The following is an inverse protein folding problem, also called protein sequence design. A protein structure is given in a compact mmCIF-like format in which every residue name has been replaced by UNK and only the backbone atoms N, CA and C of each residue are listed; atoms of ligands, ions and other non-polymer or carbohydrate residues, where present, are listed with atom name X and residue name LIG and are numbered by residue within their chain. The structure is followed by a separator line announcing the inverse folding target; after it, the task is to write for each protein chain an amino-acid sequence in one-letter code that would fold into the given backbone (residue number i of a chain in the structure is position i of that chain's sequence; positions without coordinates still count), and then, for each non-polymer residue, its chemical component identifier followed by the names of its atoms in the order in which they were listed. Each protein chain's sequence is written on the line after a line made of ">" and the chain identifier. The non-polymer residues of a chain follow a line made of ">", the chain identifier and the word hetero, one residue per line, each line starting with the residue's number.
data_IF_232161006484
#
_entry.id   IF_232161006484
#
_cell.length_a   1.000
_cell.length_b   1.000
_cell.length_c   1.000
_cell.angle_alpha   90.00
_cell.angle_beta   90.00
_cell.angle_gamma   90.00
#
_symmetry.space_group_name_H-M   'P 1'
#
loop_
_entity.id
_entity.type
_entity.pdbx_description
1 polymer ?
#
# COMPACT_ATOMS: atom_id res chain seq x y z
N UNK A 1 4.85 -19.67 -23.08
CA UNK A 1 3.62 -19.47 -21.99
C UNK A 1 2.47 -18.69 -22.74
N UNK A 2 1.40 -18.43 -22.98
CA UNK A 2 0.59 -17.42 -23.52
C UNK A 2 -0.30 -16.96 -22.02
N UNK A 3 -0.50 -15.69 -22.14
CA UNK A 3 -1.39 -14.96 -20.95
C UNK A 3 -2.42 -14.64 -21.63
N UNK A 4 -3.91 -14.72 -20.93
CA UNK A 4 -5.12 -14.67 -21.09
C UNK A 4 -6.22 -14.13 -20.22
N UNK A 5 -6.52 -12.80 -20.44
CA UNK A 5 -7.01 -11.70 -19.46
C UNK A 5 -8.59 -12.65 -19.75
N UNK A 6 -9.20 -13.21 -19.03
CA UNK A 6 -10.50 -13.56 -19.06
C UNK A 6 -11.73 -12.65 -18.18
N UNK A 7 -10.95 -11.53 -17.85
CA UNK A 7 -11.95 -10.09 -16.47
C UNK A 7 -12.04 -9.31 -17.62
N UNK A 8 -13.32 -8.41 -17.16
CA UNK A 8 -13.45 -7.30 -17.27
C UNK A 8 -12.09 -6.12 -16.89
N UNK A 9 -11.28 -6.74 -16.14
CA UNK A 9 -10.37 -6.00 -14.95
C UNK A 9 -9.03 -5.89 -15.53
N UNK A 10 -8.35 -4.45 -15.41
CA UNK A 10 -7.00 -4.70 -15.92
C UNK A 10 -6.04 -5.78 -15.28
N UNK A 11 -5.46 -6.50 -15.92
CA UNK A 11 -4.36 -7.69 -16.08
C UNK A 11 -3.71 -7.63 -16.52
N UNK A 12 -2.70 -8.31 -15.99
CA UNK A 12 -1.15 -8.09 -16.83
C UNK A 12 0.01 -9.12 -16.58
N UNK A 13 0.51 -9.86 -17.17
CA UNK A 13 1.48 -10.98 -16.72
C UNK A 13 2.49 -10.29 -17.39
N UNK A 14 3.68 -9.98 -16.38
CA UNK A 14 5.03 -9.60 -16.67
C UNK A 14 6.51 -10.54 -16.35
N UNK A 15 7.60 -10.29 -16.78
CA UNK A 15 8.65 -10.71 -16.07
C UNK A 15 9.29 -10.13 -15.14
N UNK A 16 9.85 -10.42 -14.04
CA UNK A 16 10.67 -9.86 -12.75
C UNK A 16 11.26 -10.68 -12.29
N UNK A 17 12.69 -10.37 -11.83
CA UNK A 17 13.24 -10.87 -10.45
C UNK A 17 12.55 -10.93 -9.08
N UNK A 18 12.44 -12.13 -9.22
CA UNK A 18 11.90 -12.86 -7.70
C UNK A 18 13.44 -13.08 -6.60
N UNK A 19 13.42 -12.96 -4.96
CA UNK A 19 13.99 -13.39 -4.08
C UNK A 19 14.79 -14.38 -4.72
N UNK A 20 14.92 -15.12 -5.28
CA UNK A 20 15.97 -16.46 -5.72
C UNK A 20 16.76 -15.91 -7.05
N UNK A 21 16.80 -14.45 -7.19
CA UNK A 21 17.67 -14.52 -8.17
C UNK A 21 17.05 -14.83 -9.72
N UNK A 22 15.68 -15.58 -9.87
CA UNK A 22 15.49 -16.06 -11.34
C UNK A 22 14.19 -14.82 -11.68
N UNK A 23 14.20 -15.15 -12.87
CA UNK A 23 13.14 -14.40 -13.61
C UNK A 23 11.44 -14.97 -13.51
N UNK A 24 10.83 -14.81 -12.93
CA UNK A 24 9.08 -15.46 -12.50
C UNK A 24 8.00 -14.41 -13.57
N UNK A 25 7.64 -15.25 -14.06
CA UNK A 25 5.98 -14.56 -14.47
C UNK A 25 5.27 -14.35 -13.38
N UNK A 26 5.05 -12.89 -13.33
CA UNK A 26 3.90 -12.23 -12.50
C UNK A 26 3.18 -11.80 -12.97
N UNK A 27 1.94 -12.29 -12.28
CA UNK A 27 0.47 -11.52 -12.80
C UNK A 27 0.05 -10.53 -11.47
N UNK A 28 -0.47 -9.53 -12.15
CA UNK A 28 -0.95 -8.39 -11.56
C UNK A 28 -2.67 -8.07 -12.11
N UNK A 29 -3.57 -7.88 -11.01
CA UNK A 29 -5.07 -8.11 -12.02
C UNK A 29 -5.40 -6.73 -10.29
N UNK A 30 -5.80 -5.48 -11.10
CA UNK A 30 -6.61 -4.50 -10.53
C UNK A 30 -8.29 -4.94 -10.53
N UNK A 31 -8.42 -4.84 -9.27
CA UNK A 31 -10.12 -4.77 -8.67
C UNK A 31 -11.09 -3.65 -8.44
N UNK A 32 -11.34 -2.29 -8.44
CA UNK A 32 -12.30 -1.32 -8.38
C UNK A 32 -13.23 -1.70 -7.48
N UNK A 33 -13.53 -0.99 -6.28
CA UNK A 33 -15.37 -1.10 -5.92
C UNK A 33 -15.43 -0.11 -5.67
N UNK A 34 -16.52 0.72 -5.99
CA UNK A 34 -17.60 1.57 -5.26
C UNK A 34 -17.79 1.16 -4.08
N UNK A 35 -17.50 2.34 -2.86
CA UNK A 35 -17.95 2.76 -1.25
C UNK A 35 -19.73 3.04 -1.56
N UNK A 36 -20.24 2.13 -1.79
CA UNK A 36 -22.32 2.95 -1.82
C UNK A 36 -22.32 2.98 -0.20
N UNK A 37 -22.32 4.05 0.22
CA UNK A 37 -23.60 3.80 1.78
C UNK A 37 -24.74 4.25 1.62
N UNK A 38 -25.42 3.25 2.69
CA UNK A 38 -26.37 2.47 2.82
C UNK A 38 -27.71 2.97 3.37
N UNK A 39 -28.45 3.39 2.90
CA UNK A 39 -29.66 4.27 2.83
C UNK A 39 -30.37 4.32 4.49
N UNK A 40 -30.35 2.96 4.66
CA UNK A 40 -31.21 2.50 5.92
C UNK A 40 -29.82 2.46 6.93
N UNK A 41 -28.58 2.38 7.30
CA UNK A 41 -27.83 2.10 7.70
C UNK A 41 -26.60 3.29 7.98
N UNK A 42 -26.49 4.48 8.78
CA UNK A 42 -26.00 5.59 8.88
C UNK A 42 -24.25 5.03 8.84
N UNK A 43 -23.08 4.98 8.37
CA UNK A 43 -22.00 4.61 8.62
C UNK A 43 -21.72 3.18 8.25
N UNK A 44 -22.61 2.87 7.46
CA UNK A 44 -22.28 1.59 6.52
C UNK A 44 -22.01 1.27 5.30
N UNK A 45 -21.22 0.93 4.29
CA UNK A 45 -21.02 0.91 2.93
C UNK A 45 -21.21 -0.32 2.43
N UNK A 46 -21.36 -0.89 1.29
CA UNK A 46 -21.44 -1.63 0.91
C UNK A 46 -20.53 -1.50 -0.70
N UNK A 47 -19.39 -2.15 -0.84
CA UNK A 47 -18.57 -2.80 -1.69
C UNK A 47 -18.60 -2.82 -2.74
N UNK A 48 -19.27 -2.42 -3.97
CA UNK A 48 -19.86 -2.70 -4.90
C UNK A 48 -18.80 -2.54 -6.52
N UNK A 49 -18.45 -4.08 -6.73
CA UNK A 49 -17.53 -4.08 -7.63
C UNK A 49 -17.84 -2.71 -9.08
N UNK A 50 -16.66 -2.42 -9.47
CA UNK A 50 -16.81 -1.86 -10.73
C UNK A 50 -16.08 -2.53 -12.07
N UNK A 51 -17.13 -3.13 -12.51
CA UNK A 51 -16.90 -4.31 -13.84
C UNK A 51 -17.23 -3.68 -15.37
N UNK A 52 -18.25 -2.17 -15.18
CA UNK A 52 -18.68 -1.63 -16.11
C UNK A 52 -17.87 -1.02 -16.85
N UNK A 53 -16.74 -0.14 -15.94
CA UNK A 53 -15.89 0.74 -16.49
C UNK A 53 -14.49 0.36 -15.42
N UNK A 54 -13.99 -0.62 -15.27
CA UNK A 54 -12.89 -1.08 -14.80
C UNK A 54 -11.77 -0.32 -14.68
N UNK A 55 -11.04 0.15 -13.43
CA UNK A 55 -9.78 0.76 -12.99
C UNK A 55 -8.31 0.03 -14.01
N UNK A 56 -7.97 0.93 -14.70
CA UNK A 56 -6.73 0.54 -15.39
C UNK A 56 -5.01 0.11 -13.90
N UNK A 57 -4.76 -0.90 -14.38
CA UNK A 57 -3.49 -0.98 -13.91
C UNK A 57 -2.59 0.78 -14.04
N UNK A 58 -2.23 1.00 -13.10
CA UNK A 58 -1.21 1.69 -13.01
C UNK A 58 -0.06 1.58 -13.20
N UNK A 59 0.24 1.79 -14.60
CA UNK A 59 1.60 1.89 -14.71
C UNK A 59 2.90 2.36 -14.58
N UNK A 60 2.60 3.44 -13.92
CA UNK A 60 3.98 4.25 -13.52
C UNK A 60 3.44 5.28 -12.65
N UNK A 61 4.27 4.95 -11.16
CA UNK A 61 3.93 5.80 -10.17
C UNK A 61 3.05 7.67 -10.42
N UNK A 62 2.43 7.58 -9.71
CA UNK A 62 1.20 9.15 -10.02
C UNK A 62 1.66 10.31 -8.43
N UNK A 63 1.48 11.28 -8.53
CA UNK A 63 1.42 11.93 -7.67
C UNK A 63 0.10 12.79 -7.25
N UNK A 64 0.77 13.88 -6.00
CA UNK A 64 -0.73 14.44 -6.03
C UNK A 64 -0.14 15.86 -6.72
N UNK A 65 0.81 16.59 -7.35
CA UNK A 65 1.36 16.95 -8.34
C UNK A 65 2.99 16.85 -8.71
N UNK A 66 3.88 17.56 -8.96
CA UNK A 66 5.03 17.50 -9.44
C UNK A 66 5.84 16.08 -8.51
N UNK A 67 6.27 15.44 -9.49
CA UNK A 67 7.48 14.19 -8.66
C UNK A 67 8.35 15.20 -7.65
N UNK A 68 8.45 14.18 -6.93
CA UNK A 68 9.99 14.42 -6.19
C UNK A 68 9.63 16.18 -4.88
N UNK A 69 8.51 16.86 -5.19
CA UNK A 69 8.09 17.72 -4.80
C UNK A 69 6.61 17.63 -3.93
N UNK A 70 5.79 16.10 -4.69
CA UNK A 70 4.79 16.19 -3.82
C UNK A 70 4.52 15.02 -3.66
N UNK A 71 3.66 14.48 -2.58
CA UNK A 71 3.05 12.83 -2.13
C UNK A 71 2.87 12.38 -3.05
N UNK A 72 3.60 10.87 -2.98
CA UNK A 72 2.68 9.68 -4.07
C UNK A 72 1.24 9.68 -3.77
N UNK A 73 0.92 9.53 -4.84
CA UNK A 73 -1.05 9.12 -4.92
C UNK A 73 -0.96 7.56 -4.81
N UNK A 74 -0.38 7.09 -5.79
CA UNK A 74 -0.58 5.74 -6.22
C UNK A 74 0.80 5.00 -7.28
N UNK A 75 1.30 4.17 -6.80
CA UNK A 75 2.44 3.57 -7.06
C UNK A 75 2.22 3.01 -8.17
N UNK A 76 2.99 2.49 -8.98
CA UNK A 76 3.02 1.38 -10.14
C UNK A 76 2.57 0.06 -9.16
N UNK A 77 1.69 -0.45 -9.80
CA UNK A 77 1.43 -2.21 -9.95
C UNK A 77 1.98 -3.02 -10.70
N UNK A 78 3.13 -2.91 -10.78
CA UNK A 78 4.37 -3.80 -11.26
C UNK A 78 5.47 -3.58 -10.61
N UNK A 79 5.05 -4.20 -9.43
CA UNK A 79 6.44 -4.69 -8.24
C UNK A 79 6.43 -6.25 -8.38
N UNK A 80 7.36 -6.91 -8.53
CA UNK A 80 7.79 -8.40 -8.98
C UNK A 80 6.93 -9.23 -7.81
N UNK A 81 7.18 -8.69 -6.41
CA UNK A 81 6.80 -9.54 -5.11
C UNK A 81 6.60 -8.36 -4.19
N UNK A 82 5.16 -8.82 -3.06
CA UNK A 82 5.19 -7.73 -2.03
C UNK A 82 4.68 -8.72 -0.96
N UNK A 83 5.88 -9.04 0.15
CA UNK A 83 6.45 -9.81 1.44
C UNK A 83 4.57 -9.60 2.47
N UNK A 84 4.16 -8.16 2.40
CA UNK A 84 3.35 -7.96 3.08
C UNK A 84 1.88 -6.88 2.28
N UNK A 85 0.75 -6.88 2.49
CA UNK A 85 -0.53 -6.19 1.83
C UNK A 85 -0.45 -4.55 2.92
N UNK A 86 0.09 -3.92 1.60
CA UNK A 86 0.28 -2.42 1.61
C UNK A 86 -1.59 -1.62 1.71
N UNK A 87 -1.77 -1.41 3.19
CA UNK A 87 -3.21 -0.33 3.45
C UNK A 87 -2.51 0.80 3.28
N UNK A 88 -3.58 1.51 2.11
CA UNK A 88 -3.06 3.02 1.71
C UNK A 88 -4.43 3.91 1.57
N UNK A 89 -4.57 4.98 2.54
CA UNK A 89 -5.76 5.38 2.53
C UNK A 89 -5.48 6.78 1.92
N UNK A 90 -6.30 7.39 0.81
CA UNK A 90 -6.26 9.12 0.48
C UNK A 90 -7.74 9.72 0.37
N UNK A 91 -7.47 10.62 1.26
CA UNK A 91 -8.56 11.83 1.64
C UNK A 91 -8.10 12.80 2.41
N UNK A 92 -8.62 12.77 3.48
CA UNK A 92 -8.76 13.97 4.36
C UNK A 92 -9.27 13.20 5.85
N UNK A 93 -9.01 13.35 6.89
CA UNK A 93 -9.45 13.19 8.11
C UNK A 93 -10.00 14.46 8.46
N UNK A 94 -11.44 14.29 9.00
CA UNK A 94 -12.69 15.06 9.53
C UNK A 94 -12.63 15.24 10.89
N UNK A 95 -12.53 16.38 10.90
CA UNK A 95 -13.03 17.00 12.46
C UNK A 95 -14.56 16.42 12.82
N UNK A 96 -14.38 15.78 14.08
CA UNK A 96 -15.81 15.31 14.59
C UNK A 96 -17.59 16.06 14.38
N UNK A 97 -17.90 15.58 13.52
CA UNK A 97 -19.51 16.09 13.30
C UNK A 97 -19.14 17.38 12.32
N UNK A 98 -18.49 17.57 11.47
CA UNK A 98 -17.62 18.47 11.05
C UNK A 98 -17.60 19.77 11.86
N UNK A 99 -17.58 20.07 13.10
CA UNK A 99 -17.74 21.00 13.65
C UNK A 99 -16.19 21.05 14.03
N UNK A 100 -15.44 23.06 13.07
CA UNK A 100 -14.06 23.16 13.69
C UNK A 100 -13.16 22.81 14.54
N UNK A 101 -12.26 21.71 14.85
CA UNK A 101 -11.52 21.47 16.07
C UNK A 101 -10.15 21.93 15.98
N UNK A 102 -9.94 22.06 17.08
CA UNK A 102 -7.98 22.21 16.77
C UNK A 102 -7.34 21.15 17.37
N UNK A 103 -7.82 20.01 17.67
CA UNK A 103 -7.23 18.68 17.27
C UNK A 103 -8.22 17.37 17.33
N UNK A 104 -8.09 16.16 16.85
CA UNK A 104 -9.18 15.25 16.91
C UNK A 104 -8.12 13.97 16.45
N UNK A 105 -8.82 12.70 16.79
CA UNK A 105 -8.22 11.45 16.00
C UNK A 105 -8.94 11.19 14.85
N UNK A 106 -8.38 10.70 13.75
CA UNK A 106 -8.55 9.26 12.62
C UNK A 106 -7.78 8.37 12.48
N UNK A 107 -8.18 7.40 11.52
CA UNK A 107 -7.91 5.79 12.05
C UNK A 107 -8.88 4.88 11.05
N UNK A 108 -7.87 4.29 10.90
CA UNK A 108 -8.44 2.89 10.04
C UNK A 108 -8.45 1.71 11.29
N UNK A 109 -9.59 0.59 10.91
CA UNK A 109 -8.61 -0.49 11.53
C UNK A 109 -9.78 -1.90 10.32
N UNK A 110 -8.65 -3.11 10.11
CA UNK A 110 -8.66 -3.59 8.98
C UNK A 110 -9.18 -4.67 10.05
N UNK A 111 -10.03 -6.10 9.91
CA UNK A 111 -10.16 -7.48 10.47
C UNK A 111 -10.78 -8.26 9.46
N UNK A 112 -9.76 -9.48 9.53
CA UNK A 112 -10.23 -10.45 8.61
C UNK A 112 -10.48 -11.40 9.28
N UNK A 113 -10.55 -12.87 8.58
CA UNK A 113 -11.24 -14.29 9.80
C UNK A 113 -9.67 -15.26 9.29
N UNK A 114 -9.57 -16.30 9.98
CA UNK A 114 -8.77 -16.83 10.24
C UNK A 114 -9.48 -18.70 10.56
N UNK A 115 -9.47 -19.57 10.04
CA UNK A 115 -9.19 -20.78 10.08
C UNK A 115 -9.23 -21.08 11.69
N UNK A 116 -10.26 -21.38 12.75
CA UNK A 116 -10.09 -22.23 13.69
C UNK A 116 -8.97 -23.55 13.99
N UNK A 117 -9.41 -24.15 12.63
CA UNK A 117 -9.35 -25.46 12.27
C UNK A 117 -9.05 -25.12 11.04
N UNK A 118 -8.13 -26.01 9.93
CA UNK A 118 -8.01 -26.35 8.69
C UNK A 118 -8.58 -27.50 8.40
N UNK A 119 -9.82 -28.23 7.77
CA UNK A 119 -10.18 -29.38 7.37
C UNK A 119 -9.88 -29.31 5.95
N UNK A 120 -8.73 -30.26 5.68
CA UNK A 120 -7.71 -30.07 4.16
C UNK A 120 -8.76 -31.04 3.40
N UNK A 121 -9.10 -30.52 1.91
CA UNK A 121 -10.01 -31.30 1.26
C UNK A 121 -9.40 -33.02 1.23
N UNK A 122 -10.26 -33.80 1.07
CA UNK A 122 -10.22 -35.23 1.34
C UNK A 122 -9.30 -35.38 0.36
N UNK A 123 -8.43 -36.54 -0.14
CA UNK A 123 -7.56 -36.63 -1.32
C UNK A 123 -8.27 -37.64 -2.16
N UNK A 124 -8.26 -37.26 -3.71
CA UNK A 124 -9.15 -37.99 -4.65
C UNK A 124 -9.06 -39.55 -4.23
N UNK A 125 -10.28 -39.88 -4.40
CA UNK A 125 -10.28 -41.27 -4.41
C UNK A 125 -9.14 -42.19 -4.77
N UNK A 126 -8.09 -43.26 -4.58
CA UNK A 126 -7.28 -43.69 -5.09
C UNK A 126 -7.74 -45.17 -6.08
N UNK A 127 -6.95 -44.53 -7.41
CA UNK A 127 -7.16 -45.39 -8.99
C UNK A 127 -6.24 -45.87 -9.47
N UNK A 128 -6.21 -47.10 -9.81
CA UNK A 128 -5.62 -47.69 -10.76
C UNK A 128 -5.45 -46.91 -12.23
N UNK A 129 -4.19 -46.52 -12.74
CA UNK A 129 -4.14 -45.35 -13.89
C UNK A 129 -5.09 -45.89 -15.15
N UNK A 130 -5.95 -44.90 -15.63
CA UNK A 130 -6.90 -45.54 -16.94
C UNK A 130 -8.61 -45.58 -16.23
N UNK A 131 -8.56 -46.21 -14.80
CA UNK A 131 -9.76 -45.93 -14.37
C UNK A 131 -10.57 -45.17 -13.73
N UNK A 132 -11.98 -44.45 -14.52
CA UNK A 132 -12.49 -43.34 -14.09
C UNK A 132 -13.43 -43.85 -12.62
N UNK A 133 -13.68 -42.72 -11.86
CA UNK A 133 -14.52 -42.41 -11.06
C UNK A 133 -15.69 -42.47 -11.41
N UNK A 134 -17.24 -43.47 -10.82
CA UNK A 134 -18.37 -43.65 -10.96
C UNK A 134 -18.92 -41.83 -11.27
N UNK A 135 -20.33 -41.47 -11.54
CA UNK A 135 -21.00 -40.67 -10.97
C UNK A 135 -21.12 -40.38 -9.34
N UNK A 136 -21.76 -41.50 -9.61
CA UNK A 136 -21.59 -41.69 -7.74
C UNK A 136 -20.71 -41.30 -6.86
N UNK A 137 -19.32 -41.74 -6.83
CA UNK A 137 -18.07 -42.00 -6.09
C UNK A 137 -17.90 -40.46 -6.73
N UNK A 138 -17.51 -39.76 -7.60
CA UNK A 138 -17.59 -38.61 -7.69
C UNK A 138 -18.64 -37.70 -7.19
N UNK A 139 -19.64 -37.81 -7.26
CA UNK A 139 -20.49 -37.21 -6.55
C UNK A 139 -20.32 -37.19 -4.70
N UNK A 140 -19.59 -38.52 -4.08
CA UNK A 140 -19.52 -38.73 -3.03
C UNK A 140 -18.13 -37.65 -2.55
N UNK A 141 -17.06 -38.08 -3.34
CA UNK A 141 -16.08 -36.88 -3.16
C UNK A 141 -16.33 -35.57 -2.90
N UNK A 142 -17.24 -35.19 -4.00
CA UNK A 142 -17.35 -33.86 -4.51
C UNK A 142 -18.16 -33.12 -3.17
N UNK A 143 -19.05 -33.80 -2.61
CA UNK A 143 -19.86 -33.81 -1.18
C UNK A 143 -19.18 -33.57 0.25
N UNK A 144 -18.57 -34.37 0.51
CA UNK A 144 -16.89 -34.63 1.22
C UNK A 144 -16.26 -33.47 1.24
N UNK A 145 -15.67 -32.97 0.10
CA UNK A 145 -14.35 -31.79 -0.26
C UNK A 145 -15.79 -30.74 0.28
N UNK A 146 -17.10 -30.50 -0.48
CA UNK A 146 -17.76 -29.08 0.46
C UNK A 146 -18.10 -29.58 1.69
N UNK A 147 -18.33 -30.46 2.59
CA UNK A 147 -18.46 -30.35 4.14
C UNK A 147 -16.92 -29.99 4.58
N UNK A 148 -16.33 -30.37 4.18
CA UNK A 148 -14.67 -30.30 4.69
C UNK A 148 -14.68 -28.73 4.75
N UNK A 149 -14.90 -27.85 3.32
CA UNK A 149 -14.56 -26.59 3.63
C UNK A 149 -15.93 -25.98 3.88
N UNK A 150 -16.89 -26.71 4.30
CA UNK A 150 -18.04 -25.82 4.99
C UNK A 150 -17.58 -25.74 6.27
N UNK A 151 -16.71 -26.74 7.02
CA UNK A 151 -16.73 -26.87 8.72
C UNK A 151 -15.57 -26.25 8.97
N UNK A 152 -14.41 -25.98 7.48
CA UNK A 152 -13.48 -24.74 7.71
C UNK A 152 -13.88 -23.32 7.80
N UNK A 153 -15.26 -23.11 7.24
CA UNK A 153 -15.82 -21.72 7.08
C UNK A 153 -16.74 -21.35 8.31
N UNK A 154 -17.50 -22.50 8.98
CA UNK A 154 -18.28 -22.29 10.28
C UNK A 154 -17.01 -22.19 11.57
N UNK A 155 -15.81 -22.75 11.60
CA UNK A 155 -15.05 -22.52 12.78
C UNK A 155 -14.11 -20.78 12.12
N UNK A 156 -14.63 -20.08 11.68
CA UNK A 156 -13.51 -18.58 11.54
C UNK A 156 -14.02 -17.82 12.82
N UNK A 157 -12.78 -17.32 12.98
CA UNK A 157 -12.21 -16.25 14.17
C UNK A 157 -12.15 -15.08 13.40
N UNK A 158 -12.48 -14.18 14.14
CA UNK A 158 -11.73 -13.13 13.81
C UNK A 158 -10.33 -12.79 13.72
N UNK A 159 -9.54 -12.33 13.17
CA UNK A 159 -7.97 -11.60 13.31
C UNK A 159 -8.15 -10.20 12.84
N UNK A 160 -7.14 -9.32 14.55
CA UNK A 160 -6.99 -7.89 13.96
C UNK A 160 -6.12 -8.15 12.95
N UNK A 161 -5.57 -7.20 11.78
CA UNK A 161 -4.38 -7.06 10.93
C UNK A 161 -4.25 -5.49 10.90
N UNK A 162 -5.05 -4.91 11.40
CA UNK A 162 -4.47 -2.98 11.37
C UNK A 162 -5.44 -2.42 12.49
N UNK A 163 -4.86 -1.91 13.19
CA UNK A 163 -5.13 -0.63 14.22
C UNK A 163 -4.55 0.27 14.46
N UNK A 164 -4.74 1.57 13.58
CA UNK A 164 -3.84 2.58 13.22
C UNK A 164 -4.92 3.86 13.26
N UNK A 165 -4.64 4.88 14.57
CA UNK A 165 -4.92 5.82 14.49
C UNK A 165 -3.84 6.71 15.21
N UNK A 166 -4.24 8.26 14.52
CA UNK A 166 -3.38 9.13 14.44
C UNK A 166 -4.22 10.40 14.75
N UNK A 167 -3.33 11.33 15.50
CA UNK A 167 -3.66 12.88 15.78
C UNK A 167 -3.25 13.87 14.68
N UNK A 168 -4.45 14.71 14.39
CA UNK A 168 -4.79 15.50 13.59
C UNK A 168 -4.87 16.55 14.33
N UNK A 169 -4.14 17.64 13.51
CA UNK A 169 -4.69 19.74 14.54
C UNK A 169 -5.07 19.99 12.76
N UNK A 170 -5.31 21.32 13.70
CA UNK A 170 -5.27 22.25 12.29
C UNK A 170 -4.25 22.83 12.25
N UNK A 171 -4.23 24.01 11.23
CA UNK A 171 -2.55 24.93 11.11
C UNK A 171 -1.90 25.03 12.24
N UNK A 172 -0.73 24.95 11.98
CA UNK A 172 0.05 25.62 13.49
C UNK A 172 1.67 25.93 12.59
N UNK A 173 2.33 26.74 13.21
CA UNK A 173 3.27 27.34 12.86
C UNK A 173 4.52 27.04 14.39
N UNK A 174 5.94 27.17 13.68
CA UNK A 174 7.24 27.19 14.40
C UNK A 174 7.09 28.58 14.68
N UNK A 175 7.54 29.64 15.48
CA UNK A 175 7.51 30.88 15.63
C UNK A 175 9.06 30.76 15.82
N UNK A 176 9.62 32.23 15.95
CA UNK A 176 11.05 32.30 16.62
C UNK A 176 10.59 33.70 17.55
N UNK A 177 10.49 33.58 18.55
CA UNK A 177 10.60 34.32 19.47
C UNK A 177 11.98 34.91 20.31
N UNK A 178 12.23 35.72 21.24
CA UNK A 178 12.84 35.89 21.94
C UNK A 178 14.18 34.86 22.92
N UNK A 179 13.16 33.73 23.41
CA UNK A 179 14.29 32.58 23.64
C UNK A 179 14.25 31.00 22.72
N UNK A 180 13.86 31.57 21.18
CA UNK A 180 14.09 30.67 20.38
C UNK A 180 12.58 30.28 19.72
N UNK A 181 12.41 29.06 18.66
CA UNK A 181 11.31 28.77 18.31
C UNK A 181 10.66 27.84 19.29
N UNK A 182 9.18 28.59 19.22
CA UNK A 182 8.20 28.03 19.71
C UNK A 182 6.80 27.28 18.63
N UNK A 183 6.16 26.09 19.34
CA UNK A 183 4.65 25.80 18.53
C UNK A 183 4.14 27.06 18.71
N UNK A 184 3.00 27.23 17.52
CA UNK A 184 1.76 27.99 18.27
C UNK A 184 0.87 26.91 18.59
N UNK A 185 -0.18 27.52 19.12
CA UNK A 185 -1.65 26.73 19.63
C UNK A 185 -2.22 26.45 17.70
N UNK A 186 -2.62 24.95 17.79
CA UNK A 186 -3.24 25.12 16.40
C UNK A 186 -4.16 25.81 16.25
N UNK A 187 -4.55 26.07 15.04
CA UNK A 187 -6.35 26.96 15.14
C UNK A 187 -7.14 25.80 14.44
N UNK A 188 -8.60 26.46 14.73
CA UNK A 188 -9.49 25.31 14.70
C UNK A 188 -9.53 25.63 13.14
N UNK A 189 -9.87 23.73 12.47
CA UNK A 189 -9.65 23.10 10.89
C UNK A 189 -11.18 22.27 11.00
N UNK A 190 -11.78 22.14 9.85
CA UNK A 190 -12.61 20.97 10.08
C UNK A 190 -12.36 19.87 9.33
N UNK A 191 -10.87 19.38 8.23
CA UNK A 191 -10.74 18.64 8.17
C UNK A 191 -9.03 19.14 7.70
N UNK A 192 -7.89 18.04 7.82
CA UNK A 192 -6.66 17.62 7.38
C UNK A 192 -6.35 17.19 6.05
N UNK A 193 -5.60 17.25 5.01
CA UNK A 193 -5.82 16.54 4.02
C UNK A 193 -4.21 15.06 4.52
N UNK A 194 -4.68 13.94 4.24
CA UNK A 194 -3.78 12.91 4.40
C UNK A 194 -2.21 12.63 3.43
N UNK A 195 -1.91 13.57 3.55
CA UNK A 195 -0.58 13.92 2.96
C UNK A 195 0.68 14.16 3.78
N UNK A 196 1.93 13.57 3.31
CA UNK A 196 3.25 13.83 4.17
C UNK A 196 3.86 15.00 3.98
N UNK A 197 3.49 16.04 3.23
CA UNK A 197 3.02 17.43 3.81
C UNK A 197 2.90 17.77 5.01
N UNK A 198 2.13 17.53 5.75
CA UNK A 198 1.52 17.80 6.61
C UNK A 198 2.18 17.11 7.95
N UNK A 199 3.08 15.77 7.64
CA UNK A 199 4.14 15.10 8.49
C UNK A 199 4.96 15.56 8.83
N UNK A 200 5.98 15.20 10.06
CA UNK A 200 7.43 15.55 10.24
C UNK A 200 8.33 15.74 9.42
N UNK A 201 9.50 16.22 9.16
CA UNK A 201 9.86 16.11 7.60
C UNK A 201 10.36 17.58 7.24
N UNK A 202 10.95 17.51 6.37
CA UNK A 202 11.07 18.51 5.27
C UNK A 202 12.27 18.69 4.47
N UNK A 203 12.18 20.04 4.01
CA UNK A 203 13.65 20.35 3.10
C UNK A 203 14.34 21.35 3.62
N UNK A 204 15.51 21.64 3.60
CA UNK A 204 16.17 23.17 3.67
C UNK A 204 17.36 23.39 2.62
N UNK A 205 16.22 24.43 1.72
CA UNK A 205 16.87 24.65 0.03
C UNK A 205 17.08 26.28 0.32
N UNK A 206 18.53 26.43 -0.14
CA UNK A 206 19.34 28.17 -0.46
C UNK A 206 19.55 28.01 -1.72
N UNK A 207 18.69 28.48 -2.56
CA UNK A 207 19.55 28.99 -3.97
C UNK A 207 20.48 29.46 -4.06
N UNK A 208 21.59 29.12 -5.20
CA UNK A 208 22.78 29.67 -5.03
C UNK A 208 22.88 31.29 -6.04
N UNK A 209 22.38 32.32 -5.96
CA UNK A 209 22.09 33.51 -6.89
C UNK A 209 23.36 33.67 -8.20
N UNK A 210 24.63 32.75 -8.00
CA UNK A 210 25.64 33.11 -8.77
C UNK A 210 25.57 31.97 -10.10
N UNK A 211 24.28 30.83 -9.68
CA UNK A 211 24.13 30.11 -10.62
C UNK A 211 23.29 30.14 -11.93
N UNK A 212 22.76 31.33 -11.45
CA UNK A 212 22.08 32.17 -12.54
C UNK A 212 22.97 32.76 -14.07
N UNK A 213 23.95 33.12 -13.13
CA UNK A 213 25.05 33.51 -14.19
C UNK A 213 26.67 32.95 -14.34
N UNK A 214 26.65 31.95 -13.74
CA UNK A 214 27.83 31.06 -14.00
C UNK A 214 26.87 29.79 -13.86
N UNK A 215 26.46 28.75 -14.85
CA UNK A 215 26.41 27.31 -14.58
C UNK A 215 27.17 26.15 -14.00
N UNK A 216 28.55 26.59 -13.96
CA UNK A 216 29.61 26.16 -13.12
C UNK A 216 29.45 25.84 -11.58
N UNK A 217 28.66 27.04 -11.34
CA UNK A 217 28.49 27.18 -10.12
C UNK A 217 27.32 26.05 -9.70
N UNK A 218 27.93 25.82 -8.25
CA UNK A 218 26.68 24.89 -7.67
C UNK A 218 24.97 25.19 -7.45
N UNK A 219 23.85 24.64 -8.32
CA UNK A 219 22.86 25.62 -8.15
C UNK A 219 22.55 25.86 -6.56
N UNK A 220 22.80 25.48 -5.48
CA UNK A 220 22.07 25.10 -3.83
C UNK A 220 23.46 25.52 -3.38
N UNK A 221 23.26 26.38 -2.61
CA UNK A 221 24.30 27.06 -1.43
C UNK A 221 23.62 25.90 -0.43
N UNK A 222 22.44 25.50 0.08
CA UNK A 222 22.59 24.41 0.76
C UNK A 222 21.00 23.74 -0.01
N UNK A 223 20.94 21.96 -0.24
CA UNK A 223 20.33 21.18 -0.38
C UNK A 223 19.94 20.07 0.39
N UNK A 224 19.52 20.13 1.38
CA UNK A 224 19.74 19.17 2.50
C UNK A 224 17.90 18.89 2.50
N UNK A 225 17.56 17.79 2.98
CA UNK A 225 16.18 16.98 3.08
C UNK A 225 16.28 16.26 4.25
N UNK A 226 14.87 16.12 5.10
CA UNK A 226 14.57 14.88 6.28
C UNK A 226 14.59 13.62 5.38
N UNK A 227 15.70 12.72 5.68
CA UNK A 227 15.75 11.71 4.91
C UNK A 227 14.52 10.67 5.27
N UNK A 228 14.13 10.47 6.62
CA UNK A 228 12.58 9.95 6.55
C UNK A 228 11.53 10.40 6.05
N UNK A 229 11.63 11.48 5.36
CA UNK A 229 10.09 12.50 5.09
C UNK A 229 11.06 14.02 4.62
N UNK A 230 11.37 13.89 3.23
CA UNK A 230 11.38 15.60 2.57
C UNK A 230 10.74 16.39 1.99
N UNK A 231 9.29 16.05 1.93
CA UNK A 231 8.10 16.61 1.89
C UNK A 231 7.34 17.40 3.21
N UNK A 232 7.55 17.08 4.01
CA UNK A 232 7.01 17.40 5.14
C UNK A 232 7.44 18.54 6.20
N UNK A 233 7.09 18.75 7.09
CA UNK A 233 8.06 20.21 7.88
C UNK A 233 8.09 20.07 9.61
N UNK A 234 8.43 20.55 9.90
CA UNK A 234 9.18 20.77 11.35
C UNK A 234 10.59 20.15 11.34
N UNK A 235 11.15 19.83 10.29
CA UNK A 235 13.10 19.33 9.98
C UNK A 235 13.14 20.81 9.54
N UNK A 236 14.28 21.09 9.84
CA UNK A 236 15.44 22.04 9.23
C UNK A 236 16.99 22.02 9.46
N UNK A 237 17.54 21.91 8.25
CA UNK A 237 19.06 22.13 8.60
C UNK A 237 19.64 22.94 9.16
N UNK A 238 20.77 22.64 10.10
CA UNK A 238 21.22 23.61 11.54
C UNK A 238 21.53 25.12 10.57
N UNK A 239 22.53 24.84 9.40
CA UNK A 239 23.48 25.43 8.42
C UNK A 239 22.27 26.98 7.88
N UNK A 240 21.23 26.15 7.70
CA UNK A 240 20.00 26.99 7.23
C UNK A 240 19.55 28.82 7.58
N UNK A 241 19.57 28.99 8.69
CA UNK A 241 18.76 30.01 9.41
C UNK A 241 20.08 31.22 9.38
N UNK A 242 21.61 30.87 9.10
CA UNK A 242 22.57 31.36 9.01
C UNK A 242 22.69 31.89 7.36
N UNK A 243 22.71 30.75 6.34
CA UNK A 243 22.61 31.12 5.13
C UNK A 243 21.24 32.31 4.82
N UNK A 244 20.31 31.65 5.16
CA UNK A 244 18.87 32.54 4.97
C UNK A 244 19.47 34.22 4.90
N UNK A 245 19.82 34.23 6.26
CA UNK A 245 20.17 35.76 6.97
C UNK A 245 21.42 36.32 5.69
N UNK A 246 22.03 35.56 5.50
CA UNK A 246 22.94 36.17 4.74
C UNK A 246 22.97 36.17 3.43
N UNK A 247 21.81 35.96 2.61
CA UNK A 247 21.09 36.16 1.75
C UNK A 247 20.00 36.92 1.21
N UNK A 248 19.84 37.16 2.60
CA UNK A 248 18.05 38.19 2.50
C UNK A 248 18.30 39.50 3.32
N UNK A 249 19.33 39.57 4.36
CA UNK A 249 19.06 40.07 5.39
C UNK A 249 18.35 39.98 6.33
N UNK A 250 16.99 39.05 6.24
CA UNK A 250 16.43 38.55 7.48
C UNK A 250 16.50 37.99 7.93
N UNK A 251 16.14 37.86 9.31
CA UNK A 251 15.79 36.87 9.93
C UNK A 251 14.56 35.86 9.83
N UNK A 252 14.76 34.20 9.66
CA UNK A 252 13.85 33.14 9.03
C UNK A 252 13.09 33.19 11.03
N UNK A 253 12.00 33.70 11.04
CA UNK A 253 10.96 33.94 11.88
C UNK A 253 9.79 32.94 12.16
N UNK A 254 9.06 32.27 10.89
CA UNK A 254 8.22 31.58 11.18
C UNK A 254 8.31 30.31 10.05
N UNK A 255 7.85 28.84 10.26
CA UNK A 255 7.57 27.61 9.60
C UNK A 255 6.56 27.29 9.93
N UNK A 256 6.37 26.07 9.09
CA UNK A 256 4.81 25.45 9.11
C UNK A 256 5.37 24.16 9.73
N UNK A 257 4.79 23.85 10.50
CA UNK A 257 4.56 22.68 11.48
C UNK A 257 3.80 21.26 11.64
N UNK A 258 4.25 20.57 11.73
CA UNK A 258 3.46 18.99 11.24
C UNK A 258 2.00 19.43 11.63
N UNK A 259 0.89 18.98 11.06
CA UNK A 259 -0.49 18.54 11.34
C UNK A 259 -0.86 17.03 11.27
N UNK A 260 -0.16 16.10 11.18
CA UNK A 260 -0.10 14.71 11.44
C UNK A 260 0.95 14.26 12.20
N UNK A 261 0.51 13.22 13.01
CA UNK A 261 1.23 12.86 14.36
C UNK A 261 0.82 11.80 15.00
N UNK A 262 1.83 10.79 15.49
CA UNK A 262 1.63 9.67 16.22
C UNK A 262 0.65 10.33 17.57
N UNK A 263 -0.31 9.33 18.05
CA UNK A 263 -0.69 9.28 19.15
C UNK A 263 0.41 9.64 20.58
N UNK A 264 0.99 9.04 20.32
CA UNK A 264 2.38 8.61 21.94
C UNK A 264 3.31 9.86 21.86
N UNK A 265 3.73 10.25 20.64
CA UNK A 265 4.93 10.90 20.18
C UNK A 265 4.68 12.71 19.48
N UNK A 266 3.87 12.96 20.06
CA UNK A 266 3.76 14.77 19.67
C UNK A 266 4.96 15.26 19.36
N UNK A 267 4.80 16.12 17.90
CA UNK A 267 5.65 17.10 17.81
C UNK A 267 5.72 18.81 18.44
N UNK A 268 6.43 18.64 19.30
CA UNK A 268 6.44 19.87 20.51
C UNK A 268 7.52 21.25 19.53
N UNK A 269 8.47 20.30 19.22
CA UNK A 269 9.68 21.58 18.65
C UNK A 269 10.42 21.07 17.14
N UNK A 270 10.62 22.03 16.76
CA UNK A 270 11.28 22.39 15.55
C UNK A 270 12.60 21.50 15.74
N UNK A 271 13.12 20.56 15.05
CA UNK A 271 13.70 19.92 14.74
C UNK A 271 14.94 20.05 14.07
N UNK A 272 16.33 20.70 14.63
CA UNK A 272 17.37 21.51 14.10
C UNK A 272 18.68 20.57 13.90
N UNK A 273 18.72 19.37 13.30
CA UNK A 273 20.03 18.56 12.82
C UNK A 273 20.89 19.31 12.05
N UNK A 274 22.61 18.80 12.00
CA UNK A 274 23.10 19.56 11.47
C UNK A 274 23.73 18.03 10.48
N UNK A 275 23.52 18.01 9.03
CA UNK A 275 23.95 16.35 8.99
C UNK A 275 25.72 16.74 8.15
N UNK A 276 26.20 15.09 8.40
CA UNK A 276 27.39 14.99 8.04
C UNK A 276 27.96 15.60 6.98
N UNK A 277 28.70 15.91 6.55
CA UNK A 277 29.35 16.79 5.63
C UNK A 277 30.07 15.55 5.14
N UNK A 278 29.51 15.26 3.36
CA UNK A 278 29.88 15.16 2.21
C UNK A 278 28.64 13.87 1.70
N UNK A 279 29.09 13.24 0.79
CA UNK A 279 27.88 11.87 0.12
C UNK A 279 27.58 11.03 1.21
N UNK A 280 26.25 10.64 1.05
CA UNK A 280 25.90 9.42 2.24
C UNK A 280 25.28 8.38 0.98
N UNK A 281 25.47 6.82 1.53
CA UNK A 281 25.33 6.00 1.00
C UNK A 281 23.65 5.94 1.60
N UNK A 282 22.72 4.97 1.18
CA UNK A 282 21.27 4.64 1.63
C UNK A 282 21.51 4.17 3.14
N UNK A 283 22.16 3.18 3.07
CA UNK A 283 22.18 2.61 4.72
C UNK A 283 22.68 4.39 6.02
N UNK A 284 23.83 4.71 5.35
CA UNK A 284 24.34 6.00 6.21
C UNK A 284 23.08 6.77 6.83
N UNK A 285 22.32 7.60 5.06
CA UNK A 285 21.14 7.82 5.35
C UNK A 285 20.18 7.13 6.65
N UNK A 286 19.88 6.23 6.19
CA UNK A 286 18.82 5.59 7.25
C UNK A 286 19.40 5.54 8.89
N UNK A 287 20.46 5.38 9.07
CA UNK A 287 21.22 6.07 10.00
C UNK A 287 21.50 7.19 10.90
N UNK A 288 21.67 8.37 10.33
CA UNK A 288 20.99 9.55 10.48
C UNK A 288 19.70 9.81 10.73
N UNK A 289 18.51 8.82 9.90
CA UNK A 289 17.13 9.18 9.77
C UNK A 289 16.94 8.89 11.18
N UNK A 290 17.64 7.61 12.04
CA UNK A 290 16.94 6.89 13.31
C UNK A 290 17.04 8.12 14.21
N UNK A 291 18.23 9.13 14.36
CA UNK A 291 18.50 9.92 15.28
C UNK A 291 17.74 10.89 15.50
N UNK A 292 16.77 11.31 14.51
CA UNK A 292 16.26 12.54 14.16
C UNK A 292 15.24 12.87 15.34
N UNK A 293 14.91 11.37 16.14
CA UNK A 293 14.10 11.44 17.55
C UNK A 293 12.28 11.65 17.03
N UNK A 294 12.13 11.98 15.98
CA UNK A 294 10.87 11.90 15.40
C UNK A 294 10.33 10.76 14.04
N UNK A 295 9.13 10.24 14.14
CA UNK A 295 8.88 9.47 13.35
C UNK A 295 7.89 10.26 11.98
N UNK A 296 7.75 10.17 10.63
CA UNK A 296 6.78 10.95 9.97
C UNK A 296 5.81 9.81 10.25
N UNK A 297 4.03 10.50 10.53
CA UNK A 297 3.20 9.90 10.60
C UNK A 297 2.17 9.74 9.17
N UNK A 298 1.72 8.81 8.89
CA UNK A 298 0.49 9.14 7.97
C UNK A 298 -0.06 8.18 7.40
N UNK A 299 -0.65 7.95 6.38
CA UNK A 299 -1.67 6.90 5.82
C UNK A 299 -1.60 6.75 4.13
N UNK A 300 -0.74 7.48 3.68
CA UNK A 300 -0.26 7.93 2.02
C UNK A 300 0.91 6.77 1.85
N UNK A 301 1.12 6.60 0.93
CA UNK A 301 2.84 5.95 0.47
C UNK A 301 4.09 6.81 0.48
N UNK A 302 4.70 6.00 1.43
CA UNK A 302 6.32 6.43 1.43
C UNK A 302 7.13 6.36 0.20
N UNK A 303 7.80 7.07 -0.10
CA UNK A 303 8.69 7.60 -1.19
C UNK A 303 9.80 6.29 -1.42
N UNK A 304 9.80 5.75 -2.72
CA UNK A 304 11.03 4.89 -2.64
C UNK A 304 12.17 5.64 -2.01
N UNK A 305 12.52 6.87 -2.92
CA UNK A 305 13.47 7.44 -2.51
C UNK A 305 13.92 8.16 -1.19
N UNK A 306 13.11 7.24 -0.20
CA UNK A 306 13.25 8.20 1.25
C UNK A 306 13.97 6.93 2.32
N UNK A 307 14.96 7.45 3.18
CA UNK A 307 16.18 6.50 4.06
C UNK A 307 14.92 5.36 4.22
N UNK A 308 13.61 5.15 4.55
CA UNK A 308 12.92 3.87 5.19
C UNK A 308 12.77 3.23 4.25
N UNK A 309 13.01 3.23 2.85
CA UNK A 309 12.79 2.23 2.13
C UNK A 309 14.34 2.51 1.08
N UNK A 310 14.98 3.22 0.56
CA UNK A 310 16.12 3.39 -0.28
C UNK A 310 16.82 2.37 0.68
N UNK A 311 16.93 2.30 1.93
CA UNK A 311 18.43 1.36 2.35
C UNK A 311 17.52 -0.39 2.42
N UNK A 312 16.20 -0.62 1.57
CA UNK A 312 16.26 -1.86 1.40
C UNK A 312 16.29 -1.95 0.29
N UNK A 313 16.73 -1.04 -0.79
CA UNK A 313 17.10 -1.18 -2.36
C UNK A 313 18.42 -2.28 -2.25
N UNK A 314 19.16 -2.48 -1.24
CA UNK A 314 20.13 -3.09 -1.01
C UNK A 314 21.15 -2.19 -1.64
N UNK A 315 22.91 -2.50 -1.80
CA UNK A 315 23.98 -1.94 -2.00
C UNK A 315 24.34 -2.22 -3.40
N UNK A 316 24.68 -0.84 -4.19
CA UNK A 316 24.85 -1.06 -5.62
C UNK A 316 26.67 -0.43 -5.69
N UNK A 317 27.30 -1.60 -5.06
CA UNK A 317 28.72 -0.74 -5.12
C UNK A 317 29.22 -1.64 -6.49
N UNK A 318 30.66 -1.83 -6.41
CA UNK A 318 31.51 -2.30 -7.18
C UNK A 318 31.99 -3.44 -7.54
N UNK A 319 31.11 -3.92 -6.13
CA UNK A 319 31.62 -5.96 -5.87
C UNK A 319 30.24 -6.27 -6.55
N UNK A 320 28.89 -5.32 -6.46
CA UNK A 320 27.64 -5.88 -7.57
C UNK A 320 27.51 -5.61 -8.76
N UNK A 321 28.46 -4.73 -9.69
CA UNK A 321 28.96 -4.48 -10.64
C UNK A 321 29.85 -5.78 -11.07
N UNK A 322 30.96 -5.85 -10.74
CA UNK A 322 32.12 -6.97 -10.80
C UNK A 322 31.39 -8.58 -10.94
N UNK A 323 30.19 -8.85 -9.93
CA UNK A 323 29.76 -10.16 -9.16
C UNK A 323 28.19 -10.51 -9.57
N UNK A 324 27.44 -9.48 -9.18
CA UNK A 324 25.96 -9.78 -9.46
C UNK A 324 25.21 -9.17 -10.63
N UNK A 325 25.54 -8.24 -11.48
CA UNK A 325 25.06 -7.57 -12.88
C UNK A 325 25.11 -8.77 -13.68
N UNK A 326 23.56 -8.48 -14.00
CA UNK A 326 22.34 -7.91 -13.86
C UNK A 326 21.50 -8.26 -12.75
N UNK A 327 21.64 -8.94 -11.64
CA UNK A 327 20.81 -9.02 -10.99
C UNK A 327 20.44 -7.96 -9.59
N UNK A 328 19.86 -8.44 -8.65
CA UNK A 328 19.61 -7.48 -7.67
C UNK A 328 20.76 -7.88 -6.97
N UNK A 329 21.27 -6.71 -6.16
CA UNK A 329 21.97 -6.94 -4.93
C UNK A 329 22.39 -8.42 -3.73
N UNK A 330 22.75 -8.72 -3.25
CA UNK A 330 22.74 -9.70 -2.30
C UNK A 330 22.03 -9.73 -1.08
N UNK A 331 21.91 -8.17 -0.80
CA UNK A 331 21.47 -7.53 0.35
C UNK A 331 19.78 -6.69 0.07
N UNK A 332 19.20 -6.80 -1.19
CA UNK A 332 18.13 -6.44 -1.21
C UNK A 332 17.70 -6.93 -0.40
N UNK A 333 16.13 -6.35 -0.16
CA UNK A 333 15.46 -6.56 0.82
C UNK A 333 13.95 -6.50 -0.22
N UNK A 334 13.04 -7.15 -0.45
CA UNK A 334 12.37 -7.33 -0.98
C UNK A 334 10.64 -6.44 -1.00
N UNK A 335 10.87 -6.10 1.05
CA UNK A 335 10.01 -5.32 1.42
C UNK A 335 10.12 -3.38 1.07
N UNK A 336 10.98 -3.56 0.34
CA UNK A 336 11.67 -1.99 -0.60
C UNK A 336 10.00 -2.06 -1.54
N UNK A 337 9.69 -2.98 -1.85
CA UNK A 337 8.23 -2.64 -2.88
C UNK A 337 7.11 -2.67 -2.09
N UNK A 338 7.19 -2.69 -0.53
CA UNK A 338 5.79 -2.32 0.09
C UNK A 338 5.74 -0.80 0.29
N UNK A 339 4.92 -0.50 -0.28
CA UNK A 339 4.85 1.02 -0.10
C UNK A 339 4.15 2.01 1.03
N UNK A 340 3.37 1.02 1.54
CA UNK A 340 2.48 1.60 3.06
C UNK A 340 3.78 1.76 3.73
N UNK A 341 3.87 2.82 4.76
CA UNK A 341 4.76 2.60 6.33
C UNK A 341 4.36 1.25 7.14
N UNK A 342 5.39 0.77 7.86
CA UNK A 342 5.32 -0.21 8.32
C UNK A 342 4.12 -0.62 9.65
N UNK A 343 4.33 0.35 10.03
CA UNK A 343 2.29 -0.28 10.70
C UNK A 343 1.50 -0.16 9.77
N UNK A 344 1.10 -0.15 8.40
CA UNK A 344 0.02 -0.36 8.00
C UNK A 344 0.55 -1.19 6.70
N UNK A 345 1.38 -2.26 6.55
CA UNK A 345 2.18 -3.39 5.99
C UNK A 345 1.28 -4.92 6.98
N UNK A 346 0.24 -5.83 6.20
CA UNK A 346 -0.24 -6.07 7.00
C UNK A 346 -0.17 -7.47 6.36
N UNK A 347 -0.45 -8.39 7.17
CA UNK A 347 -0.63 -9.93 6.32
C UNK A 347 -2.16 -9.83 5.34
N UNK A 348 -1.70 -10.84 4.26
CA UNK A 348 -2.61 -10.33 3.40
C UNK A 348 -4.43 -10.79 3.96
N UNK A 349 -5.13 -9.97 3.56
CA UNK A 349 -6.66 -9.95 4.25
C UNK A 349 -7.20 -11.20 2.94
N UNK A 350 -8.12 -11.98 4.06
CA UNK A 350 -9.43 -12.60 3.23
C UNK A 350 -10.29 -11.62 2.51
N UNK A 351 -11.00 -12.51 0.86
CA UNK A 351 -11.72 -12.09 0.12
C UNK A 351 -13.11 -11.23 1.38
N UNK A 352 -13.16 -11.71 2.10
CA UNK A 352 -14.62 -11.24 3.54
C UNK A 352 -13.42 -10.01 4.57
N UNK A 353 -12.64 -9.47 4.70
CA UNK A 353 -12.42 -9.34 5.45
C UNK A 353 -13.40 -7.79 5.99
N UNK A 354 -13.18 -6.96 6.75
CA UNK A 354 -13.74 -5.83 6.92
C UNK A 354 -13.01 -4.63 6.99
N UNK A 355 -13.42 -3.28 6.98
CA UNK A 355 -12.88 -2.11 6.78
C UNK A 355 -13.37 -1.56 8.28
N UNK A 356 -13.19 -0.84 8.82
CA UNK A 356 -13.69 0.62 9.80
C UNK A 356 -13.15 1.82 9.61
N UNK A 357 -13.44 2.24 9.07
CA UNK A 357 -13.07 3.90 9.09
C UNK A 357 -13.25 4.98 10.19
N UNK A 358 -12.48 5.61 10.86
CA UNK A 358 -13.13 6.05 11.84
C UNK A 358 -12.30 7.89 11.41
N UNK A 359 -13.53 8.87 11.86
CA UNK A 359 -13.00 10.42 11.01
C UNK A 359 -12.33 10.53 10.00
N UNK A 360 -12.32 9.70 8.79
CA UNK A 360 -11.70 9.83 7.37
C UNK A 360 -12.94 9.49 6.37
N UNK A 361 -13.99 9.86 6.88
CA UNK A 361 -14.76 10.25 5.62
C UNK A 361 -15.47 11.12 6.15
N UNK A 362 -17.01 12.02 5.44
CA UNK A 362 -17.43 13.09 5.05
C UNK A 362 -18.00 13.06 6.76
N UNK A 363 -18.23 13.89 7.00
CA UNK A 363 -19.36 13.69 8.78
C UNK A 363 -20.83 14.06 7.45
N UNK A 364 -21.00 14.31 6.75
CA UNK A 364 -22.96 13.75 6.02
C UNK A 364 -23.01 12.24 5.59
N UNK A 365 -22.00 11.40 5.75
CA UNK A 365 -22.51 9.81 5.31
C UNK A 365 -22.18 9.50 6.54
N UNK A 366 -21.45 9.91 7.87
CA UNK A 366 -20.99 9.34 8.64
C UNK A 366 -20.85 10.34 9.86
N UNK A 367 -22.25 10.76 10.75
CA UNK A 367 -22.29 11.78 11.66
C UNK A 367 -21.69 11.05 13.38
N UNK A 368 -21.09 10.18 13.71
CA UNK A 368 -20.53 9.50 14.44
C UNK A 368 -18.69 9.50 14.14
N UNK A 369 -18.63 9.49 13.17
CA UNK A 369 -17.09 9.67 12.32
C UNK A 369 -17.46 8.28 12.13
N UNK A 370 -17.41 6.99 12.34
CA UNK A 370 -17.56 5.47 11.90
C UNK A 370 -18.05 4.93 10.73
N UNK A 371 -17.22 4.92 9.95
CA UNK A 371 -17.63 3.76 8.29
C UNK A 371 -16.98 2.81 8.56
N UNK A 372 -18.08 1.55 8.52
CA UNK A 372 -17.92 0.01 8.26
C UNK A 372 -18.11 -0.53 6.65
N UNK A 373 -17.37 -0.80 6.12
CA UNK A 373 -17.37 -1.42 4.73
C UNK A 373 -16.80 -3.36 4.89
N UNK A 374 -17.80 -4.25 4.63
CA UNK A 374 -17.87 -5.32 4.03
C UNK A 374 -17.42 -5.56 2.91
N UNK A 375 -16.10 -6.75 2.57
CA UNK A 375 -15.88 -7.04 1.25
C UNK A 375 -16.74 -8.51 1.21
N UNK A 376 -16.88 -8.34 -0.43
CA UNK A 376 -18.08 -9.10 -0.68
C UNK A 376 -17.55 -10.79 -1.11
N UNK A 377 -16.46 -11.32 -0.79
CA UNK A 377 -16.14 -12.35 -1.00
C UNK A 377 -15.47 -12.58 -2.15
N UNK A 378 -15.13 -11.80 -3.07
CA UNK A 378 -14.67 -12.13 -4.36
C UNK A 378 -13.38 -12.41 -4.51
N UNK A 379 -13.64 -13.85 -5.47
CA UNK A 379 -12.10 -14.43 -5.59
C UNK A 379 -11.24 -14.27 -7.06
N UNK A 380 -10.05 -13.47 -6.88
CA UNK A 380 -9.56 -13.52 -8.11
C UNK A 380 -8.38 -14.97 -7.91
N UNK A 381 -8.00 -14.94 -9.15
CA UNK A 381 -7.43 -16.81 -9.20
C UNK A 381 -6.55 -16.18 -10.47
N UNK A 382 -5.87 -17.02 -11.20
CA UNK A 382 -5.60 -17.57 -11.90
C UNK A 382 -5.43 -19.18 -12.22
N UNK A 383 -6.25 -19.34 -13.21
CA UNK A 383 -5.84 -20.85 -14.01
C UNK A 383 -4.59 -21.29 -14.51
N UNK A 384 -4.09 -22.30 -14.00
CA UNK A 384 -2.74 -22.82 -15.01
C UNK A 384 -2.93 -24.01 -15.32
N UNK A 385 -2.79 -23.51 -16.58
CA UNK A 385 -2.65 -24.60 -17.98
C UNK A 385 -1.31 -25.17 -18.23
N UNK A 386 -0.91 -26.56 -17.70
CA UNK A 386 0.20 -26.98 -17.66
C UNK A 386 0.15 -27.83 -19.29
N UNK A 387 1.46 -28.14 -20.02
CA UNK A 387 1.92 -28.19 -21.16
C UNK A 387 1.29 -30.48 -20.96
N UNK A 388 1.64 -30.70 -19.99
CA UNK A 388 0.99 -32.25 -19.81
C UNK A 388 -0.26 -32.24 -19.45
N UNK A 389 -0.99 -31.35 -20.02
CA UNK A 389 -2.76 -31.36 -19.70
C UNK A 389 -3.30 -30.50 -17.93
N UNK A 390 -2.53 -31.00 -16.67
CA UNK A 390 -3.11 -30.33 -15.55
C UNK A 390 -3.06 -29.09 -15.64
N UNK A 391 -4.45 -28.89 -14.95
CA UNK A 391 -5.03 -27.71 -14.82
C UNK A 391 -4.98 -27.35 -13.10
N UNK A 392 -4.81 -26.08 -12.82
CA UNK A 392 -4.79 -25.88 -11.53
C UNK A 392 -5.13 -24.31 -11.39
N UNK A 393 -5.96 -24.33 -10.33
CA UNK A 393 -6.82 -22.87 -10.34
C UNK A 393 -5.85 -22.11 -8.75
N UNK A 394 -5.11 -21.41 -8.49
CA UNK A 394 -4.06 -20.73 -8.08
C UNK A 394 -5.18 -19.68 -7.21
N UNK A 395 -4.63 -18.98 -6.12
CA UNK A 395 -5.88 -17.69 -5.51
C UNK A 395 -4.31 -16.30 -6.00
N UNK A 396 -4.87 -15.18 -6.28
CA UNK A 396 -4.29 -14.37 -6.38
C UNK A 396 -4.51 -13.51 -4.79
N UNK A 397 -2.92 -13.36 -4.11
CA UNK A 397 -3.07 -12.66 -2.85
C UNK A 397 -3.27 -10.91 -3.46
N UNK A 398 -4.07 -10.47 -2.55
CA UNK A 398 -4.63 -9.21 -2.09
C UNK A 398 -3.37 -7.81 -1.65
N UNK A 399 -2.54 -7.78 -2.28
CA UNK A 399 -0.98 -7.04 -1.58
C UNK A 399 -1.31 -5.52 -1.19
N UNK A 400 -2.62 -5.01 -2.06
CA UNK A 400 -2.00 -3.61 -1.90
C UNK A 400 -3.92 -3.30 -2.03
N UNK A 401 -4.57 -2.29 -0.75
CA UNK A 401 -5.33 -1.80 -0.80
C UNK A 401 -5.66 -0.38 -0.79
N UNK A 402 -5.68 0.22 -1.70
CA UNK A 402 -6.19 1.70 -1.64
C UNK A 402 -7.26 2.06 -1.43
N UNK A 403 -7.44 2.72 -0.52
CA UNK A 403 -8.53 4.06 0.05
C UNK A 403 -8.80 4.90 -0.32
N UNK A 404 -9.42 5.33 -1.13
CA UNK A 404 -10.02 6.46 -1.53
C UNK A 404 -11.32 7.16 -0.77
N UNK A 405 -11.10 7.69 0.37
CA UNK A 405 -12.24 8.07 1.14
C UNK A 405 -12.90 9.77 0.41
N UNK A 406 -12.46 10.36 -0.06
CA UNK A 406 -13.01 11.52 -0.67
C UNK A 406 -14.01 10.91 -1.72
N UNK A 407 -13.34 10.08 -2.59
CA UNK A 407 -13.74 9.67 -4.09
C UNK A 407 -14.77 8.34 -3.55
N UNK A 408 -14.61 7.53 -2.10
CA UNK A 408 -15.22 6.66 -1.84
C UNK A 408 -15.07 5.63 -2.91
N UNK A 409 -13.62 5.37 -3.21
CA UNK A 409 -13.96 3.90 -3.89
C UNK A 409 -12.79 3.39 -2.60
N UNK A 410 -12.90 1.99 -3.28
CA UNK A 410 -11.44 1.08 -2.78
C UNK A 410 -10.92 0.41 -4.67
N UNK A 411 -9.36 0.55 -4.36
CA UNK A 411 -8.58 -0.67 -5.32
C UNK A 411 -8.18 -1.53 -4.74
N UNK A 412 -8.06 -2.63 -5.20
CA UNK A 412 -7.17 -3.40 -4.78
C UNK A 412 -6.79 -4.27 -5.49
N UNK A 413 -5.18 -4.52 -5.72
CA UNK A 413 -4.20 -4.70 -6.62
C UNK A 413 -3.90 -6.67 -5.89
N UNK A 414 -3.71 -7.53 -7.29
CA UNK A 414 -3.78 -8.83 -7.00
C UNK A 414 -3.04 -9.53 -7.47
N UNK A 415 -1.89 -10.64 -6.42
CA UNK A 415 -0.67 -10.37 -7.25
C UNK A 415 -0.41 -12.29 -6.75
N UNK A 416 0.31 -12.55 -7.98
CA UNK A 416 0.95 -13.68 -8.15
C UNK A 416 1.56 -13.53 -8.83
N UNK A 417 2.81 -14.71 -8.16
CA UNK A 417 4.72 -14.43 -8.89
C UNK A 417 4.45 -16.23 -8.91
N UNK A 418 5.04 -16.84 -9.83
CA UNK A 418 4.88 -18.31 -10.36
C UNK A 418 6.30 -18.32 -10.86
N UNK A 419 6.81 -19.59 -10.37
CA UNK A 419 8.12 -20.08 -10.43
C UNK A 419 8.45 -20.15 -12.33
N UNK A 420 9.69 -19.95 -12.82
CA UNK A 420 9.70 -19.70 -14.14
C UNK A 420 10.44 -21.41 -14.81
N UNK A 421 10.49 -22.03 -13.41
CA UNK A 421 10.95 -23.39 -14.13
C UNK A 421 9.47 -24.18 -14.39
N UNK A 422 8.54 -23.89 -14.22
CA UNK A 422 7.53 -24.09 -14.24
C UNK A 422 7.19 -24.47 -15.72
N UNK A 423 6.88 -25.33 -16.08
CA UNK A 423 6.10 -25.68 -17.87
C UNK A 423 4.39 -24.94 -18.08
N UNK A 424 4.59 -24.20 -17.86
CA UNK A 424 3.37 -23.23 -18.00
C UNK A 424 2.89 -23.06 -19.68
N UNK A 425 1.91 -23.75 -20.26
CA UNK A 425 1.37 -23.44 -21.42
C UNK A 425 0.61 -22.21 -21.27
N UNK A 426 -0.55 -22.37 -20.79
CA UNK A 426 -1.77 -21.08 -20.96
C UNK A 426 -1.58 -20.91 -19.42
N UNK A 427 -1.13 -19.44 -18.90
CA UNK A 427 -2.55 -18.58 -18.01
C UNK A 427 -4.08 -18.03 -17.96
N UNK A 428 -4.48 -18.28 -17.44
CA UNK A 428 -5.82 -17.55 -17.54
C UNK A 428 -6.00 -17.16 -16.33
N UNK A 429 -6.18 -15.18 -16.36
CA UNK A 429 -7.02 -14.79 -15.32
C UNK A 429 -8.43 -14.90 -15.51
N UNK A 430 -8.64 -15.16 -13.90
CA UNK A 430 -10.42 -15.59 -13.69
C UNK A 430 -10.42 -14.49 -12.27
N UNK A 431 -11.77 -14.20 -12.52
CA UNK A 431 -12.73 -13.33 -11.46
C UNK A 431 -13.96 -14.06 -11.01
N UNK A 432 -14.39 -14.41 -9.51
CA UNK A 432 -15.77 -15.02 -9.34
C UNK A 432 -15.83 -14.39 -8.43
N UNK A 433 -17.34 -14.17 -8.32
CA UNK A 433 -18.36 -12.50 -7.43
C UNK A 433 -18.85 -13.77 -6.54
N UNK A 434 -19.69 -14.82 -6.84
CA UNK A 434 -20.25 -15.81 -5.66
C UNK A 434 -18.62 -16.49 -5.02
N UNK A 435 -18.87 -16.00 -3.79
CA UNK A 435 -17.52 -16.47 -2.65
C UNK A 435 -17.94 -18.20 -2.58
N UNK A 436 -19.26 -18.48 -2.69
CA UNK A 436 -19.77 -19.97 -3.00
C UNK A 436 -19.71 -21.01 -3.92
N UNK A 437 -18.83 -20.12 -5.26
CA UNK A 437 -19.57 -21.02 -6.33
C UNK A 437 -18.06 -21.53 -6.49
N UNK A 438 -18.10 -22.78 -7.31
CA UNK A 438 -17.09 -23.67 -7.56
C UNK A 438 -15.68 -23.10 -8.52
N UNK A 439 -14.54 -22.77 -7.89
CA UNK A 439 -13.73 -21.99 -9.00
C UNK A 439 -13.50 -23.09 -10.56
N UNK A 440 -13.63 -23.91 -10.66
CA UNK A 440 -13.45 -24.63 -12.27
C UNK A 440 -14.73 -25.18 -12.15
N UNK A 441 -15.63 -24.74 -13.02
CA UNK A 441 -16.96 -25.88 -13.69
C UNK A 441 -16.56 -26.15 -14.73
N UNK A 442 -16.58 -27.39 -15.05
CA UNK A 442 -16.92 -28.05 -16.34
C UNK A 442 -18.20 -27.98 -17.03
N UNK A 443 -17.88 -27.80 -18.22
CA UNK A 443 -19.29 -27.79 -19.22
C UNK A 443 -19.80 -29.62 -19.21
N UNK A 444 -21.00 -29.51 -18.98
CA UNK A 444 -22.04 -30.92 -18.73
C UNK A 444 -21.69 -31.08 -20.13
N UNK A 445 -21.06 -32.52 -20.26
CA UNK A 445 -21.02 -33.04 -21.36
C UNK A 445 -21.92 -33.06 -22.05
N UNK A 446 -22.42 -32.47 -23.46
CA UNK A 446 -23.31 -33.55 -23.95
C UNK A 446 -23.16 -34.61 -24.71
N UNK A 447 -24.15 -35.76 -23.60
CA UNK A 447 -24.18 -37.10 -23.66
C UNK A 447 -24.99 -36.81 -25.50
N UNK A 448 -24.04 -36.80 -26.25
CA UNK A 448 -24.81 -37.30 -27.65
C UNK A 448 -24.62 -38.84 -27.78
N UNK A 449 -25.96 -38.51 -27.93
CA UNK A 449 -27.10 -40.05 -28.23
C UNK A 449 -26.42 -40.59 -29.53
N UNK A 450 -25.66 -41.31 -29.98
CA UNK A 450 -25.74 -42.11 -30.94
C UNK A 450 -26.48 -42.73 -30.79
N UNK A 451 -28.08 -42.92 -31.46
CA UNK A 451 -28.89 -43.43 -32.40
C UNK A 451 -28.14 -44.28 -34.10
#
# INVERSE_FOLDING_TARGET
>A
MQFRNLTPFGALCFSALAPDGQEHPVIAMKVGYRLEPMEDQPGQCRAVVIDDNPLPLCMADTYYGEPGISAVLEESDLAPFKPYCDVIVVGHAHAPAGRPARSWEAGLRITSTRPRQEFPDPPPPQRPPGVRLTSDELREYQAAVQEARRRTGEQRMPLLLLDKTLRFTGPREFRHGLVGWHLTDPEPATRVPLRWEQAFGGASQIANPRHEGDPEAPEYLLNEVCFSNPLGCGWLEHRHEKLHYQQTGDMLVRLPAPQIEALDEPIERLLRPRHPAGPLDAPAMAEVAAEYGYTPAGFGIVGRAWAPRLALAGTYDRDWEDNHWPGLPEDFDFTYWNGAPPDQQVAYPTPDAHITLFNLVDPLLSADGRCDIQLPGHRPFVLMRMTNGVMLPLPMLTDTLLIDTDAMTLSMTHRISLPGSLDIRVLEARFETDPDAPIIQRAPRHNGEHA
#
